data_IF_793348730477
#
_entry.id   IF_793348730477
#
_cell.length_a   1.000
_cell.length_b   1.000
_cell.length_c   1.000
_cell.angle_alpha   90.00
_cell.angle_beta   90.00
_cell.angle_gamma   90.00
#
_symmetry.space_group_name_H-M   'P 1'
#
loop_
_entity.id
_entity.type
_entity.pdbx_description
1 polymer ?
#
# COMPACT_ATOMS: atom_id res chain seq x y z
N UNK A 1 -53.84 61.54 -19.46
CA UNK A 1 -55.01 60.62 -19.04
C UNK A 1 -54.91 59.21 -18.45
N UNK A 2 -54.35 59.02 -17.14
CA UNK A 2 -54.21 57.61 -16.63
C UNK A 2 -55.63 56.31 -17.19
N UNK A 3 -55.50 55.32 -17.23
CA UNK A 3 -55.99 54.49 -16.12
C UNK A 3 -55.32 52.76 -16.27
N UNK A 4 -54.64 52.31 -15.21
CA UNK A 4 -54.18 51.13 -14.69
C UNK A 4 -54.94 49.98 -15.84
N UNK A 5 -54.39 48.79 -15.86
CA UNK A 5 -54.94 47.39 -15.26
C UNK A 5 -53.68 46.52 -15.08
N UNK A 6 -53.08 46.17 -14.09
CA UNK A 6 -53.62 45.10 -12.86
C UNK A 6 -53.26 43.96 -13.15
N UNK A 7 -53.10 42.86 -12.41
CA UNK A 7 -52.76 42.14 -11.85
C UNK A 7 -51.15 41.08 -12.63
N UNK A 8 -50.50 40.69 -11.44
CA UNK A 8 -49.74 39.98 -10.71
C UNK A 8 -49.52 38.46 -11.24
N UNK A 9 -48.18 38.66 -11.27
CA UNK A 9 -47.83 37.27 -9.95
C UNK A 9 -46.17 37.43 -10.05
N UNK A 10 -46.34 37.69 -8.31
CA UNK A 10 -45.35 37.91 -7.63
C UNK A 10 -45.07 35.72 -7.50
N UNK A 11 -44.72 35.35 -7.96
CA UNK A 11 -44.20 34.03 -7.34
C UNK A 11 -43.37 33.87 -5.69
N UNK A 12 -44.01 33.58 -5.16
CA UNK A 12 -43.79 33.33 -3.82
C UNK A 12 -42.81 32.41 -3.59
N UNK A 13 -41.35 32.71 -3.57
CA UNK A 13 -40.08 31.74 -3.18
C UNK A 13 -40.59 31.69 -1.81
N UNK A 14 -41.05 30.20 -1.19
CA UNK A 14 -41.65 29.91 -0.39
C UNK A 14 -39.61 29.42 0.25
N UNK A 15 -39.69 30.00 1.15
CA UNK A 15 -38.03 29.54 1.66
C UNK A 15 -38.40 28.04 2.27
N UNK A 16 -37.70 27.45 1.57
CA UNK A 16 -37.39 26.07 2.44
C UNK A 16 -37.10 26.26 3.48
N UNK A 17 -37.66 26.07 4.56
CA UNK A 17 -37.37 26.00 6.18
C UNK A 17 -36.58 24.57 5.99
N UNK A 18 -34.79 25.50 6.21
CA UNK A 18 -33.96 24.53 6.83
C UNK A 18 -34.53 24.04 8.17
N UNK A 19 -35.06 22.66 7.88
CA UNK A 19 -34.71 22.01 9.63
C UNK A 19 -33.41 21.56 9.62
N UNK A 20 -33.41 22.18 10.24
CA UNK A 20 -31.96 22.35 11.32
C UNK A 20 -32.31 21.08 12.32
N UNK A 21 -32.40 20.46 12.12
CA UNK A 21 -32.15 19.37 12.95
C UNK A 21 -30.47 19.32 13.92
N UNK A 22 -30.42 19.58 14.80
CA UNK A 22 -29.25 19.56 15.26
C UNK A 22 -28.76 18.42 15.17
N UNK A 23 -27.26 17.90 15.42
CA UNK A 23 -26.86 17.11 15.94
C UNK A 23 -26.85 16.49 17.20
N UNK A 24 -27.69 15.80 18.04
CA UNK A 24 -27.11 15.40 19.32
C UNK A 24 -26.60 15.11 20.10
N UNK A 25 -25.81 15.20 20.55
CA UNK A 25 -24.69 15.01 20.88
C UNK A 25 -24.63 13.57 21.43
N UNK A 26 -26.16 13.05 22.01
CA UNK A 26 -26.50 11.35 22.30
C UNK A 26 -25.98 10.94 20.97
N UNK A 27 -26.50 11.85 19.86
CA UNK A 27 -26.51 10.75 18.71
C UNK A 27 -24.92 10.43 18.09
N UNK A 28 -24.11 11.58 18.26
CA UNK A 28 -22.86 11.60 18.08
C UNK A 28 -21.77 10.26 19.32
N UNK A 29 -22.27 10.41 20.73
CA UNK A 29 -21.95 9.38 21.65
C UNK A 29 -22.16 7.88 20.80
N UNK A 30 -23.48 7.87 20.87
CA UNK A 30 -23.59 6.48 20.28
C UNK A 30 -23.10 6.48 19.17
N UNK A 31 -22.96 7.02 18.19
CA UNK A 31 -22.05 6.55 16.76
C UNK A 31 -20.46 6.02 17.14
N UNK A 32 -19.90 7.12 17.86
CA UNK A 32 -18.65 6.84 18.31
C UNK A 32 -18.44 5.37 19.14
N UNK A 33 -19.29 4.74 20.03
CA UNK A 33 -19.24 3.75 20.78
C UNK A 33 -19.50 2.65 19.55
N UNK A 34 -20.43 2.54 19.12
CA UNK A 34 -20.46 1.82 17.50
C UNK A 34 -18.71 1.64 16.57
N UNK A 35 -18.59 2.42 16.94
CA UNK A 35 -17.31 2.55 15.66
C UNK A 35 -15.86 2.30 16.08
N UNK A 36 -16.02 2.46 18.13
CA UNK A 36 -14.32 1.97 18.98
C UNK A 36 -14.93 0.39 18.72
N UNK A 37 -16.12 -0.22 18.94
CA UNK A 37 -16.26 -1.80 18.86
C UNK A 37 -15.62 -1.92 17.47
N UNK A 38 -15.99 -1.73 16.42
CA UNK A 38 -15.28 -2.45 15.28
C UNK A 38 -14.25 -1.83 14.87
N UNK A 39 -13.47 -0.42 15.71
CA UNK A 39 -12.18 -0.35 15.14
C UNK A 39 -11.26 -1.59 16.08
N UNK A 40 -11.66 -1.90 17.18
CA UNK A 40 -11.40 -2.77 17.66
C UNK A 40 -10.75 -4.08 16.99
N UNK A 41 -11.57 -4.70 16.40
CA UNK A 41 -11.53 -5.80 15.50
C UNK A 41 -10.70 -5.48 14.44
N UNK A 42 -11.00 -4.41 13.29
CA UNK A 42 -10.75 -3.81 12.11
C UNK A 42 -9.18 -3.68 11.83
N UNK A 43 -8.82 -3.02 13.21
CA UNK A 43 -6.99 -2.52 13.37
C UNK A 43 -5.86 -3.60 12.90
N UNK A 44 -6.44 -4.50 13.57
CA UNK A 44 -5.32 -5.03 14.03
C UNK A 44 -5.40 -6.50 12.48
N UNK A 45 -6.93 -7.00 12.24
CA UNK A 45 -6.96 -7.72 11.07
C UNK A 45 -6.33 -6.98 9.91
N UNK A 46 -6.70 -5.51 9.70
CA UNK A 46 -5.86 -4.48 8.51
C UNK A 46 -4.40 -4.78 8.88
N UNK A 47 -3.86 -4.26 9.96
CA UNK A 47 -2.14 -4.06 10.26
C UNK A 47 -1.90 -5.56 9.90
N UNK A 48 -2.43 -6.71 10.38
CA UNK A 48 -1.52 -8.18 10.35
C UNK A 48 -1.77 -8.63 8.36
N UNK A 49 -2.84 -7.78 7.66
CA UNK A 49 -2.95 -8.01 6.16
C UNK A 49 -2.03 -7.08 5.78
N UNK A 50 -1.24 -6.25 6.00
CA UNK A 50 -0.88 -5.13 5.54
C UNK A 50 0.46 -6.02 5.51
N UNK A 51 0.51 -6.13 6.63
CA UNK A 51 2.45 -7.40 6.49
C UNK A 51 2.64 -8.21 5.51
N UNK A 52 1.58 -9.09 5.39
CA UNK A 52 1.30 -10.50 4.87
C UNK A 52 1.47 -9.77 3.40
N UNK A 53 0.93 -8.73 2.91
CA UNK A 53 0.99 -8.25 1.35
C UNK A 53 2.50 -7.91 1.20
N UNK A 54 2.86 -7.19 2.21
CA UNK A 54 4.57 -6.80 2.34
C UNK A 54 5.67 -7.54 1.99
N UNK A 55 5.22 -8.95 3.02
CA UNK A 55 5.75 -9.72 2.63
C UNK A 55 5.66 -10.67 1.17
N UNK A 56 5.11 -10.47 0.78
CA UNK A 56 4.60 -11.20 -0.77
C UNK A 56 4.99 -10.13 -1.60
N UNK A 57 4.77 -8.75 -1.78
CA UNK A 57 5.54 -8.40 -2.60
C UNK A 57 7.41 -8.29 -2.26
N UNK A 58 7.94 -8.44 -1.28
CA UNK A 58 8.96 -8.48 -1.36
C UNK A 58 10.27 -9.91 -1.58
N UNK A 59 9.11 -10.97 -1.39
CA UNK A 59 9.12 -12.04 -1.73
C UNK A 59 9.06 -11.96 -3.37
N UNK A 60 8.35 -11.48 -3.88
CA UNK A 60 8.04 -11.15 -5.51
C UNK A 60 9.15 -10.54 -5.68
N UNK A 61 9.50 -9.56 -5.79
CA UNK A 61 10.39 -8.54 -5.95
C UNK A 61 11.81 -9.38 -5.90
N UNK A 62 11.91 -10.07 -4.90
CA UNK A 62 13.14 -10.91 -4.74
C UNK A 62 13.67 -11.99 -5.61
N UNK A 63 12.62 -12.49 -6.48
CA UNK A 63 12.19 -13.98 -6.91
C UNK A 63 12.34 -13.61 -8.45
N UNK A 64 11.56 -12.27 -9.04
CA UNK A 64 11.92 -11.58 -9.83
C UNK A 64 13.56 -11.10 -10.40
N UNK A 65 13.76 -10.65 -9.31
CA UNK A 65 15.36 -10.18 -9.58
C UNK A 65 16.39 -11.36 -9.90
N UNK A 66 16.11 -12.25 -8.83
CA UNK A 66 17.03 -13.81 -9.00
C UNK A 66 16.46 -14.13 -10.52
N UNK A 67 15.55 -14.08 -11.42
CA UNK A 67 15.17 -14.86 -12.56
C UNK A 67 15.60 -14.17 -13.37
N UNK A 68 15.97 -12.77 -13.30
CA UNK A 68 16.81 -11.25 -13.91
C UNK A 68 18.38 -11.79 -14.03
N UNK A 69 18.76 -12.65 -13.06
CA UNK A 69 20.29 -12.56 -12.00
C UNK A 69 20.73 -13.90 -13.41
N UNK A 70 19.86 -14.76 -13.51
CA UNK A 70 20.37 -15.71 -14.30
C UNK A 70 19.72 -15.70 -15.67
N UNK A 71 18.73 -14.89 -16.02
CA UNK A 71 18.80 -14.17 -17.95
C UNK A 71 20.01 -13.85 -18.16
N UNK A 72 20.46 -12.90 -17.15
CA UNK A 72 21.84 -11.94 -17.32
C UNK A 72 22.83 -12.85 -17.98
N UNK A 73 22.98 -13.53 -16.72
CA UNK A 73 23.96 -14.54 -16.80
C UNK A 73 23.82 -15.33 -18.17
N UNK A 74 22.95 -15.63 -18.41
CA UNK A 74 22.82 -16.41 -19.65
C UNK A 74 23.04 -15.66 -21.03
N UNK A 75 22.57 -14.56 -20.63
CA UNK A 75 22.89 -13.73 -22.30
C UNK A 75 24.12 -13.34 -22.31
N UNK A 76 24.82 -12.91 -21.45
CA UNK A 76 26.18 -11.81 -20.89
C UNK A 76 27.36 -12.79 -20.88
N UNK A 77 27.15 -14.37 -20.32
CA UNK A 77 28.13 -15.21 -19.83
C UNK A 77 29.14 -14.37 -18.72
N UNK A 78 28.16 -13.47 -17.73
CA UNK A 78 28.76 -12.70 -16.76
C UNK A 78 27.50 -12.69 -15.63
N UNK A 79 28.34 -12.46 -14.18
CA UNK A 79 27.68 -12.67 -13.36
C UNK A 79 27.40 -10.69 -13.10
N UNK A 80 26.02 -9.71 -13.13
CA UNK A 80 26.10 -8.67 -12.39
C UNK A 80 26.37 -8.08 -11.73
N UNK A 81 27.33 -7.19 -11.38
CA UNK A 81 28.11 -6.76 -10.90
C UNK A 81 26.73 -5.29 -9.42
N UNK A 82 26.06 -5.23 -10.42
CA UNK A 82 25.27 -4.41 -9.57
C UNK A 82 23.74 -4.06 -10.32
N UNK A 83 22.48 -3.56 -9.23
CA UNK A 83 21.34 -4.22 -9.29
C UNK A 83 20.96 -3.52 -10.88
N UNK A 84 21.61 -2.24 -11.00
CA UNK A 84 21.27 -1.38 -12.02
C UNK A 84 21.76 -1.87 -13.40
N UNK A 85 22.45 -2.97 -13.09
CA UNK A 85 22.77 -3.96 -14.38
C UNK A 85 22.14 -5.07 -15.14
N UNK A 86 20.99 -4.92 -14.31
CA UNK A 86 19.75 -5.82 -14.44
C UNK A 86 18.46 -4.82 -15.13
N UNK A 87 18.62 -3.55 -14.83
CA UNK A 87 17.44 -2.76 -15.58
C UNK A 87 16.77 -3.31 -16.85
N UNK A 88 17.87 -3.63 -18.27
CA UNK A 88 17.66 -4.51 -19.12
C UNK A 88 16.67 -5.59 -19.15
N UNK A 89 16.57 -6.04 -17.60
CA UNK A 89 15.49 -7.87 -17.54
C UNK A 89 14.18 -7.43 -16.63
N UNK A 90 14.10 -6.29 -16.00
CA UNK A 90 13.47 -5.42 -14.94
C UNK A 90 13.06 -4.69 -15.39
N UNK A 91 11.90 -4.48 -15.22
CA UNK A 91 10.61 -2.92 -15.34
C UNK A 91 10.92 -1.99 -14.24
N UNK A 92 11.00 -0.63 -14.31
CA UNK A 92 11.03 0.13 -13.37
C UNK A 92 11.67 -0.40 -12.16
N UNK A 93 12.92 -0.69 -12.15
CA UNK A 93 14.19 -1.27 -11.62
C UNK A 93 14.28 0.51 -10.29
N UNK A 94 14.46 1.67 -11.27
CA UNK A 94 14.33 2.63 -9.71
C UNK A 94 13.36 3.23 -8.88
N UNK A 95 12.45 2.30 -9.35
CA UNK A 95 11.39 2.53 -8.45
C UNK A 95 10.66 1.21 -7.88
N UNK A 96 12.28 -0.12 -7.85
CA UNK A 96 11.60 -0.84 -7.06
C UNK A 96 12.29 -0.75 -5.99
N UNK A 97 11.79 -0.69 -5.08
CA UNK A 97 11.92 -0.03 -3.56
C UNK A 97 10.74 -0.93 -2.44
N UNK A 98 11.42 -1.74 -1.79
CA UNK A 98 10.56 -2.73 -0.69
C UNK A 98 9.78 -1.56 0.11
N UNK A 99 8.24 -2.05 0.32
CA UNK A 99 7.52 -1.42 1.12
C UNK A 99 7.69 -1.01 2.32
N UNK A 100 7.35 0.54 2.54
CA UNK A 100 7.58 0.82 3.85
C UNK A 100 6.97 -0.06 4.48
N UNK A 101 6.88 -0.46 5.88
CA UNK A 101 6.47 -0.82 6.83
C UNK A 101 6.74 -2.19 7.06
N UNK A 102 6.04 -2.60 8.14
CA UNK A 102 6.47 -4.05 8.59
C UNK A 102 6.48 -5.08 7.39
N UNK A 103 7.33 -6.04 7.77
CA UNK A 103 7.29 -7.29 6.99
C UNK A 103 7.94 -8.65 7.90
N UNK A 104 7.32 -9.66 7.86
CA UNK A 104 7.20 -11.29 8.53
C UNK A 104 8.22 -11.62 7.57
N UNK A 105 8.96 -11.61 8.80
CA UNK A 105 10.41 -12.84 8.11
C UNK A 105 10.28 -14.38 9.29
N UNK A 106 9.92 -15.38 8.92
CA UNK A 106 9.35 -16.10 9.71
C UNK A 106 8.28 -15.94 10.88
N UNK A 107 8.57 -16.20 12.41
CA UNK A 107 7.95 -15.95 13.29
C UNK A 107 8.37 -13.76 13.60
N UNK A 108 9.24 -13.19 13.18
CA UNK A 108 9.08 -12.03 13.42
C UNK A 108 8.93 -11.00 12.61
N UNK A 109 8.40 -10.02 13.17
CA UNK A 109 7.82 -8.51 11.93
C UNK A 109 9.38 -7.47 11.94
N UNK A 110 9.75 -7.20 10.72
CA UNK A 110 11.21 -6.49 10.98
C UNK A 110 10.50 -5.11 9.99
N UNK A 111 10.65 -3.89 10.46
CA UNK A 111 10.27 -3.21 9.54
C UNK A 111 11.38 -3.02 8.22
N UNK A 112 11.03 -2.54 7.19
CA UNK A 112 11.40 -2.30 5.84
C UNK A 112 11.76 -0.70 5.93
N UNK A 113 11.67 0.67 7.27
CA UNK A 113 11.98 1.26 6.03
C UNK A 113 13.39 1.93 5.68
N UNK A 114 13.31 2.30 4.81
CA UNK A 114 15.08 2.68 3.82
C UNK A 114 15.45 1.43 3.66
N UNK A 115 15.24 0.80 3.39
CA UNK A 115 16.13 -0.64 2.65
C UNK A 115 15.88 -0.74 1.34
N UNK A 116 16.73 -0.85 0.89
CA UNK A 116 16.77 -1.27 -0.23
C UNK A 116 17.12 -2.88 -0.99
N UNK A 117 16.92 -3.09 -1.73
CA UNK A 117 17.46 -4.47 -2.70
C UNK A 117 18.95 -4.42 -2.69
N UNK A 118 19.51 -5.55 -2.53
CA UNK A 118 21.10 -5.88 -2.68
C UNK A 118 21.32 -7.07 -3.57
N UNK A 119 22.56 -7.08 -4.52
CA UNK A 119 22.56 -8.81 -4.80
C UNK A 119 24.24 -9.28 -4.45
N UNK A 120 23.87 -9.87 -3.49
CA UNK A 120 24.82 -10.71 -2.86
C UNK A 120 25.25 -11.98 -3.23
N UNK A 121 26.44 -12.47 -2.90
CA UNK A 121 27.14 -13.79 -3.66
C UNK A 121 26.66 -14.60 -2.16
N UNK A 122 26.16 -15.52 -1.83
CA UNK A 122 25.80 -16.40 -1.04
C UNK A 122 26.19 -17.90 -1.18
N UNK A 123 27.13 -18.04 -1.43
CA UNK A 123 28.38 -19.15 -1.34
C UNK A 123 27.66 -20.12 -2.73
N UNK A 124 26.86 -19.69 -3.08
CA UNK A 124 25.88 -20.76 -4.20
C UNK A 124 25.30 -19.97 -5.36
N UNK A 125 26.09 -18.69 -5.77
CA UNK A 125 25.78 -17.97 -6.96
C UNK A 125 25.37 -16.64 -6.44
N UNK A 126 25.55 -15.75 -6.88
CA UNK A 126 24.83 -14.33 -6.78
C UNK A 126 22.78 -14.36 -6.97
N UNK A 127 22.72 -13.94 -6.10
CA UNK A 127 21.55 -13.80 -5.46
C UNK A 127 20.75 -12.60 -4.93
N UNK A 128 19.23 -12.36 -5.41
CA UNK A 128 18.94 -10.86 -4.95
C UNK A 128 18.84 -11.03 -3.09
N UNK A 129 19.51 -9.82 -2.01
CA UNK A 129 18.81 -9.62 -0.80
C UNK A 129 18.03 -8.85 -0.78
N UNK A 130 17.31 -8.64 0.05
CA UNK A 130 16.46 -7.61 1.21
C UNK A 130 17.21 -7.75 2.54
N UNK A 131 17.83 -6.25 3.16
CA UNK A 131 18.51 -6.83 4.06
C UNK A 131 19.57 -7.51 4.71
N UNK A 132 19.81 -8.50 3.87
CA UNK A 132 20.67 -9.60 3.38
C UNK A 132 20.06 -10.83 3.33
N UNK A 133 18.55 -10.86 3.80
CA UNK A 133 17.61 -12.03 3.66
C UNK A 133 17.37 -12.50 2.02
N UNK A 134 16.86 -13.79 1.94
CA UNK A 134 16.94 -14.40 0.48
C UNK A 134 15.22 -14.28 0.73
N UNK A 135 14.64 -14.07 -0.84
CA UNK A 135 13.14 -14.17 -1.16
C UNK A 135 12.95 -15.53 -0.32
N UNK A 136 13.61 -16.96 0.01
CA UNK A 136 13.22 -18.25 1.07
C UNK A 136 12.61 -17.57 2.58
N UNK A 137 13.24 -16.71 3.20
CA UNK A 137 13.07 -16.13 4.49
C UNK A 137 12.22 -15.40 4.90
N UNK A 138 11.84 -14.40 3.83
CA UNK A 138 10.10 -13.55 3.49
C UNK A 138 8.77 -14.77 3.40
N UNK A 139 9.05 -15.94 3.56
CA UNK A 139 8.07 -16.98 3.16
C UNK A 139 6.72 -16.81 4.12
N UNK A 140 5.35 -16.57 3.78
CA UNK A 140 4.13 -16.59 4.21
C UNK A 140 3.76 -18.06 4.99
N UNK A 141 4.09 -18.29 6.27
CA UNK A 141 3.84 -19.79 7.33
C UNK A 141 2.40 -20.14 6.83
N UNK A 142 2.48 -21.36 6.09
CA UNK A 142 1.19 -21.69 5.71
C UNK A 142 0.20 -22.00 7.03
#
# INVERSE_FOLDING_TARGET
MSLWISSRRRSSLRPLVRCQRGFSLLSTLLAVMILAVILSIAVPRFTSAIVTANTVKVQADLTTLDTAIVLYQTAKGRNPKNIKDLAEYVTDLDNLKPPSGKVRIGDKEESMENKSYAIEDKGKGLRATCDGKTAEEFRAKE
#
